data_IF_790900296207
#
_entry.id   IF_790900296207
#
_cell.length_a   1.000
_cell.length_b   1.000
_cell.length_c   1.000
_cell.angle_alpha   90.00
_cell.angle_beta   90.00
_cell.angle_gamma   90.00
#
_symmetry.space_group_name_H-M   'P 1'
#
loop_
_entity.id
_entity.type
_entity.pdbx_description
1 polymer ?
#
# COMPACT_ATOMS: atom_id res chain seq x y z
N UNK A 1 65.13 -14.23 69.10
CA UNK A 1 64.37 -12.81 68.84
C UNK A 1 64.35 -13.26 67.17
N UNK A 2 63.08 -13.44 66.92
CA UNK A 2 62.54 -14.17 65.36
C UNK A 2 61.85 -12.46 64.44
N UNK A 3 61.92 -12.15 63.59
CA UNK A 3 62.01 -11.27 63.10
C UNK A 3 60.96 -11.46 61.70
N UNK A 4 59.63 -11.28 62.11
CA UNK A 4 58.33 -11.83 61.52
C UNK A 4 58.31 -11.22 60.09
N UNK A 5 58.97 -11.38 58.55
CA UNK A 5 58.39 -10.76 57.59
C UNK A 5 57.11 -10.74 56.70
N UNK A 6 56.08 -9.37 57.09
CA UNK A 6 54.69 -10.03 56.42
C UNK A 6 54.73 -9.28 54.96
N UNK A 7 54.58 -10.30 53.82
CA UNK A 7 54.45 -10.37 52.74
C UNK A 7 53.02 -9.60 52.41
N UNK A 8 53.11 -8.17 51.95
CA UNK A 8 51.51 -7.33 51.25
C UNK A 8 51.69 -8.01 50.33
N UNK A 9 50.48 -8.80 49.53
CA UNK A 9 49.93 -9.26 48.26
C UNK A 9 49.04 -8.06 47.77
N UNK A 10 49.65 -7.25 46.93
CA UNK A 10 48.68 -6.21 45.75
C UNK A 10 48.19 -6.83 45.33
N UNK A 11 46.89 -7.00 45.29
CA UNK A 11 45.57 -7.35 43.77
C UNK A 11 45.58 -6.47 43.16
N UNK A 12 46.21 -6.45 42.00
CA UNK A 12 46.02 -5.67 40.82
C UNK A 12 44.47 -6.29 40.30
N UNK A 13 43.42 -4.71 40.75
CA UNK A 13 42.08 -4.75 40.21
C UNK A 13 42.71 -3.94 38.57
N UNK A 14 42.48 -4.95 37.41
CA UNK A 14 42.07 -4.74 36.11
C UNK A 14 40.59 -4.43 35.66
N UNK A 15 40.47 -3.01 35.05
CA UNK A 15 39.08 -2.63 34.84
C UNK A 15 38.72 -3.20 33.54
N UNK A 16 37.66 -4.24 33.84
CA UNK A 16 37.35 -5.00 32.28
C UNK A 16 36.08 -3.64 31.86
N UNK A 17 36.97 -3.37 30.41
CA UNK A 17 36.60 -2.25 29.79
C UNK A 17 35.51 -2.60 28.65
N UNK A 18 33.90 -2.61 29.38
CA UNK A 18 33.38 -3.27 28.06
C UNK A 18 33.21 -2.40 26.77
N UNK A 19 33.80 -2.97 25.89
CA UNK A 19 33.29 -2.58 24.62
C UNK A 19 32.11 -2.13 24.22
N UNK A 20 31.18 -1.33 24.34
CA UNK A 20 30.08 -1.12 23.80
C UNK A 20 30.24 -0.76 22.24
N UNK A 21 30.12 -1.65 21.78
CA UNK A 21 30.25 -2.00 20.40
C UNK A 21 29.03 -0.63 20.33
N UNK A 22 29.44 0.43 18.94
CA UNK A 22 28.04 1.10 18.88
C UNK A 22 26.99 0.31 17.73
N UNK A 23 25.69 0.19 18.54
CA UNK A 23 24.44 -0.43 17.88
C UNK A 23 24.65 0.14 16.23
N UNK A 24 24.92 -0.33 15.66
CA UNK A 24 24.95 0.10 13.86
C UNK A 24 23.49 0.99 13.82
N UNK A 25 23.41 2.07 13.76
CA UNK A 25 21.96 2.84 13.61
C UNK A 25 21.53 2.30 12.22
N UNK A 26 20.34 1.36 12.65
CA UNK A 26 19.76 0.71 11.59
C UNK A 26 19.55 2.26 10.69
N UNK A 27 19.19 2.09 9.24
CA UNK A 27 19.06 3.13 8.55
C UNK A 27 18.06 2.76 8.16
N UNK A 28 16.76 4.19 8.11
CA UNK A 28 15.20 4.01 7.83
C UNK A 28 15.26 3.40 6.17
N UNK A 29 14.13 2.93 6.06
CA UNK A 29 14.27 2.40 4.83
C UNK A 29 13.07 3.27 3.78
N UNK A 30 12.93 4.24 2.87
CA UNK A 30 12.05 4.69 2.28
C UNK A 30 11.28 4.32 1.16
N UNK A 31 9.86 3.47 1.81
CA UNK A 31 8.77 2.79 0.13
C UNK A 31 8.28 4.04 -0.27
N UNK A 32 8.59 4.16 -1.78
CA UNK A 32 7.12 5.09 -2.60
C UNK A 32 6.07 3.68 -2.70
N UNK A 33 4.97 4.34 -2.60
CA UNK A 33 3.89 3.47 -3.12
C UNK A 33 2.27 4.24 -3.22
N UNK A 34 1.21 3.88 -4.10
CA UNK A 34 0.08 4.15 -3.95
C UNK A 34 -0.89 3.88 -3.32
N UNK A 35 -1.78 4.42 -3.28
CA UNK A 35 -3.12 4.09 -2.32
C UNK A 35 -3.55 2.76 -2.30
N UNK A 36 -3.67 2.18 -3.38
CA UNK A 36 -4.09 0.72 -3.39
C UNK A 36 -3.31 -0.60 -2.70
N UNK A 37 -1.85 -0.38 -2.60
CA UNK A 37 -1.33 -0.94 -1.74
C UNK A 37 -1.19 -0.38 -0.29
N UNK A 38 -1.25 0.92 0.11
CA UNK A 38 -0.78 1.43 1.43
C UNK A 38 -1.55 0.70 2.56
N UNK A 39 -2.58 0.43 2.79
CA UNK A 39 -2.82 0.23 3.45
C UNK A 39 -2.61 -1.48 4.33
N UNK A 40 -2.05 -2.20 2.71
CA UNK A 40 -1.68 -3.78 3.66
C UNK A 40 -0.04 -3.26 3.73
N UNK A 41 0.41 -2.37 3.20
CA UNK A 41 1.91 -1.79 3.44
C UNK A 41 2.00 -1.33 4.65
N UNK A 42 1.22 -0.32 5.42
CA UNK A 42 1.31 0.28 6.55
C UNK A 42 1.38 -1.21 8.04
N UNK A 43 0.34 -2.35 7.52
CA UNK A 43 0.08 -3.36 8.87
C UNK A 43 1.64 -4.43 8.56
N UNK A 44 2.17 -4.38 7.69
CA UNK A 44 3.12 -5.19 6.98
C UNK A 44 4.29 -4.16 7.84
N UNK A 45 4.84 -3.01 7.55
CA UNK A 45 5.83 -2.36 8.25
C UNK A 45 5.54 -2.08 9.21
N UNK A 46 4.15 -2.18 10.18
CA UNK A 46 4.22 -2.20 11.57
C UNK A 46 5.03 -3.63 12.38
N UNK A 47 4.60 -4.54 11.47
CA UNK A 47 4.58 -6.00 11.73
C UNK A 47 6.90 -5.48 12.17
N UNK A 48 7.25 -5.46 10.85
CA UNK A 48 8.15 -5.28 10.52
C UNK A 48 9.72 -4.52 11.54
N UNK A 49 8.41 -3.42 12.12
CA UNK A 49 9.18 -2.82 12.98
C UNK A 49 9.22 -2.99 14.47
N UNK A 50 8.20 -3.90 14.77
CA UNK A 50 8.22 -4.61 15.79
C UNK A 50 9.38 -6.10 15.90
N UNK A 51 9.36 -6.60 14.99
CA UNK A 51 9.92 -7.71 14.17
C UNK A 51 11.54 -7.25 14.56
N UNK A 52 11.99 -6.39 13.90
CA UNK A 52 12.98 -5.95 13.46
C UNK A 52 14.06 -5.06 14.23
N UNK A 53 12.96 -3.91 14.69
CA UNK A 53 13.39 -2.57 15.20
C UNK A 53 13.98 -1.64 14.17
N UNK A 54 13.78 -2.01 12.71
CA UNK A 54 14.34 -0.75 11.98
C UNK A 54 13.20 -0.58 11.32
N UNK A 55 13.35 0.80 11.00
CA UNK A 55 12.36 2.13 10.67
C UNK A 55 11.50 1.43 9.04
N UNK A 56 10.53 2.34 8.93
CA UNK A 56 10.01 2.17 7.28
C UNK A 56 9.29 3.78 7.45
N UNK A 57 9.83 4.49 6.41
CA UNK A 57 8.90 5.61 5.93
C UNK A 57 7.82 5.21 4.62
N UNK A 58 7.13 5.72 4.67
CA UNK A 58 5.92 5.50 2.96
C UNK A 58 5.46 6.74 2.56
N UNK A 59 5.78 6.89 1.65
CA UNK A 59 5.96 7.72 0.22
C UNK A 59 4.56 7.81 -0.19
N UNK A 60 3.84 7.91 -0.32
CA UNK A 60 1.95 7.34 -0.66
C UNK A 60 1.82 8.69 -1.76
N UNK A 61 0.57 8.24 -2.23
CA UNK A 61 0.44 9.14 -3.35
C UNK A 61 -0.66 8.65 -3.94
N UNK A 62 -1.51 9.14 -5.10
CA UNK A 62 -1.75 8.28 -6.32
C UNK A 62 -1.38 7.54 -7.12
N UNK A 63 -1.30 7.01 -7.97
CA UNK A 63 -0.44 6.39 -8.97
C UNK A 63 0.15 7.26 -9.96
N UNK A 64 -0.27 7.83 -10.46
CA UNK A 64 0.57 8.97 -11.32
C UNK A 64 1.69 9.46 -10.52
N UNK A 65 1.48 9.78 -9.31
CA UNK A 65 2.26 10.49 -8.13
C UNK A 65 3.52 9.74 -7.91
N UNK A 66 3.12 8.58 -7.56
CA UNK A 66 3.72 7.66 -7.22
C UNK A 66 5.27 7.04 -8.30
N UNK A 67 4.78 6.56 -9.62
CA UNK A 67 5.47 6.98 -10.25
C UNK A 67 6.61 8.02 -10.87
N UNK A 68 6.08 8.97 -10.77
CA UNK A 68 6.64 10.48 -11.37
C UNK A 68 7.53 10.16 -10.31
N UNK A 69 7.48 9.67 -8.69
CA UNK A 69 8.19 10.00 -7.92
C UNK A 69 9.81 9.13 -8.21
N UNK A 70 9.19 8.00 -8.94
CA UNK A 70 10.24 6.88 -9.07
C UNK A 70 11.13 7.52 -10.27
N UNK A 71 10.11 7.96 -11.74
CA UNK A 71 11.29 8.68 -12.64
C UNK A 71 11.76 9.61 -12.10
N UNK A 72 11.90 10.64 -11.17
CA UNK A 72 11.98 11.73 -11.06
C UNK A 72 12.88 11.48 -10.03
N UNK A 73 13.47 10.05 -9.46
CA UNK A 73 14.38 9.55 -8.60
C UNK A 73 14.43 10.66 -7.08
N UNK A 74 13.19 11.04 -6.99
CA UNK A 74 12.89 11.43 -5.50
C UNK A 74 13.31 10.28 -4.33
N UNK A 75 13.42 10.99 -3.56
CA UNK A 75 14.80 10.00 -2.49
C UNK A 75 13.27 8.89 -2.01
N UNK A 76 14.13 7.47 -2.22
CA UNK A 76 13.47 6.52 -1.83
C UNK A 76 14.27 4.91 -1.79
N UNK A 77 13.99 3.93 -1.49
CA UNK A 77 14.73 2.32 -1.45
C UNK A 77 14.16 1.38 -2.46
N UNK A 78 12.85 1.52 -2.09
CA UNK A 78 11.96 0.52 -2.57
C UNK A 78 10.48 1.37 -3.03
N UNK A 79 9.91 0.45 -4.13
CA UNK A 79 8.95 1.28 -4.93
C UNK A 79 7.94 0.11 -5.10
N UNK A 80 6.33 0.37 -5.04
CA UNK A 80 5.68 -0.59 -5.20
C UNK A 80 4.61 0.05 -5.68
N UNK A 81 4.72 -0.30 -7.55
CA UNK A 81 3.45 0.54 -8.53
C UNK A 81 2.76 -0.71 -9.25
N UNK A 82 1.92 -0.13 -9.85
CA UNK A 82 0.11 -1.00 -10.79
C UNK A 82 1.06 -0.77 -12.10
N UNK A 83 1.52 -2.03 -12.66
CA UNK A 83 1.05 -1.81 -14.53
C UNK A 83 -0.05 -1.43 -14.67
N UNK A 84 -0.03 -0.56 -15.40
CA UNK A 84 1.25 -0.02 -16.54
C UNK A 84 2.37 0.91 -16.04
N UNK A 85 1.90 1.72 -15.05
CA UNK A 85 2.72 2.47 -14.69
C UNK A 85 4.30 2.12 -14.41
N UNK A 86 4.30 0.52 -14.16
CA UNK A 86 5.65 0.13 -13.49
C UNK A 86 6.69 -0.11 -14.36
N UNK A 87 5.88 -0.39 -16.08
CA UNK A 87 6.79 -0.28 -16.92
C UNK A 87 7.49 0.50 -17.62
N UNK A 88 6.66 1.92 -17.46
CA UNK A 88 7.33 3.19 -17.71
C UNK A 88 9.15 3.45 -17.25
N UNK A 89 8.87 2.98 -15.49
CA UNK A 89 10.06 3.16 -15.03
C UNK A 89 10.82 2.13 -14.51
N UNK A 90 10.92 0.79 -15.58
CA UNK A 90 11.00 -0.28 -15.10
C UNK A 90 12.78 -0.72 -15.14
N UNK A 91 13.38 0.85 -15.81
CA UNK A 91 14.77 1.15 -15.65
C UNK A 91 15.10 1.50 -14.28
N UNK A 92 14.12 2.26 -13.68
CA UNK A 92 14.82 2.52 -12.04
C UNK A 92 15.06 1.90 -11.13
N UNK A 93 14.99 0.65 -11.66
CA UNK A 93 14.95 -0.44 -10.51
C UNK A 93 16.03 -1.51 -10.67
N UNK A 94 16.41 -1.94 -9.93
CA UNK A 94 17.67 -3.07 -9.64
C UNK A 94 17.41 -4.11 -10.78
N UNK A 95 17.93 -4.41 -11.72
CA UNK A 95 17.82 -5.93 -12.33
C UNK A 95 17.70 -7.11 -11.08
N UNK A 96 16.70 -7.97 -11.68
CA UNK A 96 16.20 -8.99 -10.88
C UNK A 96 15.42 -8.31 -9.31
N UNK A 97 15.35 -7.39 -8.90
CA UNK A 97 14.47 -7.31 -7.77
C UNK A 97 13.11 -6.92 -7.69
N UNK A 98 12.95 -7.33 -9.22
CA UNK A 98 11.35 -7.29 -9.51
C UNK A 98 10.49 -8.45 -8.73
N UNK A 99 9.14 -8.01 -7.71
CA UNK A 99 8.58 -8.91 -7.31
C UNK A 99 7.40 -8.66 -7.43
N UNK A 100 6.04 -9.80 -7.62
CA UNK A 100 5.05 -9.36 -7.85
C UNK A 100 4.44 -9.33 -6.27
N UNK A 101 3.54 -8.29 -5.90
CA UNK A 101 2.82 -8.08 -4.72
C UNK A 101 1.57 -8.76 -4.49
N UNK A 102 0.81 -8.29 -5.76
CA UNK A 102 -0.81 -8.47 -5.95
C UNK A 102 -1.48 -7.88 -6.73
N UNK A 103 -2.69 -8.37 -7.00
CA UNK A 103 -3.91 -8.10 -8.11
C UNK A 103 -4.84 -6.98 -6.76
N UNK A 104 -5.17 -5.54 -7.07
CA UNK A 104 -6.22 -4.66 -6.44
C UNK A 104 -7.55 -5.21 -7.72
N UNK A 105 -8.37 -5.30 -7.18
CA UNK A 105 -10.05 -5.37 -8.08
C UNK A 105 -10.40 -4.29 -7.18
N UNK A 106 -11.17 -3.40 -8.60
CA UNK A 106 -12.15 -2.61 -8.91
C UNK A 106 -13.73 -3.34 -8.22
N UNK A 107 -13.94 -2.52 -6.91
CA UNK A 107 -15.57 -2.74 -6.49
C UNK A 107 -16.24 -1.54 -6.42
N UNK A 108 -17.33 -1.72 -5.70
CA UNK A 108 -18.55 -1.12 -5.40
C UNK A 108 -18.71 -1.20 -3.78
N UNK A 109 -18.88 -0.22 -3.37
CA UNK A 109 -19.02 -0.09 -1.62
C UNK A 109 -20.20 1.05 -1.16
N UNK A 110 -20.53 0.50 -0.26
CA UNK A 110 -21.83 1.65 0.88
C UNK A 110 -21.49 1.66 2.08
N UNK A 111 -22.35 2.24 2.56
CA UNK A 111 -22.01 1.94 3.94
C UNK A 111 -22.42 0.86 4.83
N UNK A 112 -21.87 0.92 5.90
CA UNK A 112 -21.91 0.13 7.07
C UNK A 112 -23.44 -0.04 7.55
N UNK A 113 -23.79 -1.47 6.73
CA UNK A 113 -25.12 -1.94 7.31
C UNK A 113 -26.43 -1.60 6.09
N UNK A 114 -25.59 -0.84 5.13
CA UNK A 114 -26.92 -0.52 4.13
C UNK A 114 -26.77 -1.57 3.27
N UNK A 115 -27.99 -1.98 2.63
CA UNK A 115 -27.97 -3.15 1.94
C UNK A 115 -27.32 -3.37 0.46
N UNK A 116 -26.99 -4.45 0.46
CA UNK A 116 -25.78 -4.89 -0.86
C UNK A 116 -26.57 -5.19 -2.55
N UNK A 117 -26.86 -4.23 -2.91
CA UNK A 117 -27.44 -4.34 -4.27
C UNK A 117 -26.83 -5.61 -5.65
N UNK A 118 -27.39 -6.31 -6.08
CA UNK A 118 -26.74 -7.36 -6.54
C UNK A 118 -26.41 -7.13 -8.04
N UNK A 119 -24.78 -7.05 -7.93
CA UNK A 119 -24.36 -6.28 -9.21
C UNK A 119 -23.77 -7.67 -9.75
N UNK A 120 -23.93 -8.68 -9.78
CA UNK A 120 -23.71 -9.70 -10.46
C UNK A 120 -23.54 -9.75 -11.93
N UNK A 121 -23.95 -8.89 -12.08
CA UNK A 121 -24.28 -8.99 -13.98
C UNK A 121 -23.80 -7.16 -14.53
N UNK A 122 -23.38 -7.03 -15.72
CA UNK A 122 -23.86 -5.44 -16.29
C UNK A 122 -24.76 -4.82 -16.14
N UNK A 123 -26.00 -5.67 -16.36
CA UNK A 123 -27.32 -4.75 -16.77
C UNK A 123 -27.64 -4.55 -15.17
N UNK A 124 -27.54 -5.46 -14.36
CA UNK A 124 -27.88 -5.04 -12.95
C UNK A 124 -26.85 -4.13 -12.17
N UNK A 125 -25.76 -3.90 -12.50
CA UNK A 125 -25.14 -2.82 -11.90
C UNK A 125 -24.69 -1.49 -12.42
N UNK A 126 -25.60 -1.25 -13.43
CA UNK A 126 -25.71 -0.27 -14.23
C UNK A 126 -27.20 0.09 -13.69
N UNK A 127 -28.06 -0.87 -13.62
CA UNK A 127 -29.62 -0.37 -13.02
C UNK A 127 -29.29 0.04 -11.49
N UNK A 128 -28.46 -0.48 -10.61
CA UNK A 128 -28.11 -0.37 -8.99
C UNK A 128 -27.75 1.27 -8.97
N UNK A 129 -26.90 1.79 -9.99
CA UNK A 129 -25.74 2.69 -10.59
C UNK A 129 -27.31 3.99 -10.73
N UNK A 130 -28.04 3.75 -11.32
CA UNK A 130 -29.01 4.66 -12.01
C UNK A 130 -29.97 4.99 -10.67
N UNK A 131 -30.37 3.77 -10.11
CA UNK A 131 -31.61 3.92 -8.91
C UNK A 131 -30.57 4.96 -7.47
N UNK A 132 -29.58 4.85 -7.90
CA UNK A 132 -28.83 5.35 -6.90
C UNK A 132 -28.59 6.99 -6.95
N UNK A 133 -28.41 7.48 -5.60
CA UNK A 133 -28.60 9.19 -5.59
C UNK A 133 -26.99 9.59 -5.56
N UNK A 134 -26.09 9.08 -6.11
CA UNK A 134 -24.44 9.55 -6.09
C UNK A 134 -23.48 8.20 -6.26
N UNK A 135 -22.86 8.26 -7.04
CA UNK A 135 -21.68 7.20 -7.37
C UNK A 135 -20.05 8.31 -7.20
N UNK A 136 -19.96 8.14 -6.07
CA UNK A 136 -18.71 8.81 -5.09
C UNK A 136 -16.98 8.34 -6.38
N UNK A 137 -16.17 8.43 -6.58
CA UNK A 137 -15.05 8.31 -6.89
C UNK A 137 -13.90 9.11 -7.03
N UNK A 138 -12.69 8.82 -7.00
CA UNK A 138 -11.55 9.60 -6.68
C UNK A 138 -12.00 10.53 -8.53
N UNK A 139 -10.79 11.55 -7.91
CA UNK A 139 -11.80 13.21 -8.70
C UNK A 139 -10.15 12.71 -9.87
N UNK A 140 -10.65 12.83 -11.52
CA UNK A 140 -9.21 12.33 -12.27
C UNK A 140 -8.30 13.65 -12.11
N UNK A 141 -8.92 15.20 -12.24
CA UNK A 141 -8.01 16.16 -12.31
C UNK A 141 -6.76 16.02 -11.08
N UNK A 142 -7.01 15.10 -10.28
CA UNK A 142 -5.85 15.23 -9.21
C UNK A 142 -5.11 14.33 -9.30
N UNK A 143 -4.56 13.75 -10.72
CA UNK A 143 -4.02 12.38 -11.12
C UNK A 143 -4.54 10.93 -10.39
N UNK A 144 -5.78 10.87 -10.36
CA UNK A 144 -5.90 9.58 -10.34
C UNK A 144 -6.59 8.75 -11.35
N UNK A 145 -5.34 7.46 -11.90
CA UNK A 145 -5.80 6.69 -13.10
C UNK A 145 -7.30 5.91 -12.62
N UNK A 146 -7.21 5.51 -11.43
CA UNK A 146 -8.62 4.79 -10.97
C UNK A 146 -9.65 5.68 -11.46
N UNK A 147 -9.36 7.02 -10.79
CA UNK A 147 -10.42 8.03 -11.17
C UNK A 147 -11.39 8.19 -12.77
N UNK A 148 -9.49 8.32 -13.23
CA UNK A 148 -10.07 8.48 -15.02
C UNK A 148 -10.70 7.05 -15.60
N UNK A 149 -10.53 6.18 -14.78
CA UNK A 149 -11.13 5.05 -15.62
C UNK A 149 -12.84 5.25 -14.88
N UNK A 150 -12.82 5.29 -13.89
CA UNK A 150 -14.21 5.29 -13.69
C UNK A 150 -14.97 6.51 -14.02
N UNK A 151 -14.58 7.77 -14.57
CA UNK A 151 -14.84 8.70 -15.27
C UNK A 151 -15.26 8.52 -16.46
N UNK A 152 -14.16 7.45 -17.00
CA UNK A 152 -14.23 7.18 -18.44
C UNK A 152 -15.63 6.31 -19.00
N UNK A 153 -16.10 5.16 -17.92
CA UNK A 153 -17.17 4.33 -17.89
C UNK A 153 -18.29 4.85 -17.24
N UNK A 154 -18.25 5.94 -16.14
CA UNK A 154 -20.08 6.51 -16.37
C UNK A 154 -20.13 7.82 -17.39
N UNK A 155 -19.34 8.23 -18.21
CA UNK A 155 -19.56 8.96 -19.78
C UNK A 155 -20.48 7.67 -20.85
N UNK A 156 -19.96 6.60 -20.65
CA UNK A 156 -20.76 5.68 -21.83
C UNK A 156 -22.23 5.70 -21.77
N UNK A 157 -22.54 5.48 -22.86
CA UNK A 157 -24.28 6.12 -22.82
C UNK A 157 -24.98 5.40 -22.02
N UNK A 158 -24.88 3.79 -22.11
CA UNK A 158 -25.54 3.03 -21.10
C UNK A 158 -25.39 3.70 -19.77
N UNK A 159 -24.49 4.50 -19.15
CA UNK A 159 -24.42 5.10 -17.93
C UNK A 159 -25.45 6.42 -17.93
N UNK A 160 -25.94 6.92 -18.37
CA UNK A 160 -26.84 8.14 -18.57
C UNK A 160 -27.76 8.01 -17.58
N UNK A 161 -27.98 8.60 -16.76
CA UNK A 161 -28.61 8.98 -15.32
C UNK A 161 -28.30 9.02 -14.62
N UNK A 162 -27.09 7.76 -14.40
CA UNK A 162 -25.98 7.80 -13.10
C UNK A 162 -25.43 9.18 -12.88
N UNK A 163 -25.17 9.63 -11.71
CA UNK A 163 -24.84 10.80 -10.97
C UNK A 163 -23.84 10.80 -10.50
N UNK A 164 -22.63 11.34 -10.60
CA UNK A 164 -21.65 11.02 -11.18
C UNK A 164 -20.62 11.77 -9.80
N UNK A 165 -20.54 11.72 -8.54
CA UNK A 165 -19.44 12.49 -7.36
C UNK A 165 -18.13 12.31 -7.21
N UNK A 166 -17.31 13.05 -8.45
CA UNK A 166 -15.82 13.07 -8.36
C UNK A 166 -15.42 13.89 -6.86
N UNK A 167 -14.39 13.30 -6.15
CA UNK A 167 -14.35 13.77 -4.62
C UNK A 167 -12.48 13.42 -4.94
N UNK A 168 -12.10 14.81 -3.62
CA UNK A 168 -11.01 14.72 -3.13
C UNK A 168 -10.37 13.90 -2.62
N UNK A 169 -10.24 12.48 -2.38
CA UNK A 169 -9.85 11.52 -1.90
C UNK A 169 -10.32 10.02 -1.94
N UNK A 170 -10.35 9.60 -1.04
CA UNK A 170 -10.90 8.00 -1.63
C UNK A 170 -12.55 7.79 -1.27
N UNK A 171 -12.83 7.34 -2.22
CA UNK A 171 -14.90 6.99 -2.21
C UNK A 171 -15.23 6.77 -0.72
N UNK A 172 -14.36 5.78 -0.06
CA UNK A 172 -15.22 5.60 0.78
C UNK A 172 -15.05 6.41 2.11
N UNK A 173 -14.25 7.31 2.25
CA UNK A 173 -14.16 8.76 3.00
C UNK A 173 -15.68 9.43 2.55
N UNK A 174 -15.73 9.79 1.23
CA UNK A 174 -17.00 10.62 1.67
C UNK A 174 -18.62 9.91 1.48
N UNK A 175 -18.43 8.05 1.32
CA UNK A 175 -19.44 7.19 1.92
C UNK A 175 -19.86 7.22 3.53
N UNK A 176 -18.47 7.33 3.93
CA UNK A 176 -18.63 7.30 5.34
C UNK A 176 -18.90 8.83 5.92
N UNK A 177 -19.21 10.08 5.52
CA UNK A 177 -18.90 11.24 6.05
C UNK A 177 -19.49 12.42 5.61
N UNK A 178 -20.02 12.11 4.14
CA UNK A 178 -20.55 13.11 3.09
C UNK A 178 -22.09 12.66 2.26
N UNK A 179 -22.19 11.58 2.94
CA UNK A 179 -23.69 10.55 2.68
C UNK A 179 -23.78 10.27 0.99
N UNK A 180 -22.69 10.30 -0.10
CA UNK A 180 -22.54 9.48 -1.00
C UNK A 180 -23.00 8.43 -0.94
N UNK A 181 -23.81 7.64 -1.50
CA UNK A 181 -24.55 6.37 -1.40
C UNK A 181 -23.76 5.04 -1.99
N UNK A 182 -23.09 5.19 -3.22
CA UNK A 182 -21.84 4.10 -3.69
C UNK A 182 -20.37 4.89 -3.74
N UNK A 183 -19.74 4.15 -3.44
CA UNK A 183 -18.09 4.04 -3.38
C UNK A 183 -17.95 3.40 -4.37
N UNK A 184 -16.98 3.68 -6.12
CA UNK A 184 -16.45 2.77 -6.99
C UNK A 184 -14.77 3.47 -6.96
N UNK A 185 -14.37 2.47 -6.94
CA UNK A 185 -12.81 2.32 -7.26
C UNK A 185 -12.04 0.73 -6.40
N UNK A 186 -10.99 1.15 -6.58
CA UNK A 186 -9.98 0.24 -6.00
C UNK A 186 -10.69 -0.19 -4.26
N UNK A 187 -10.16 -2.23 -4.12
CA UNK A 187 -11.22 -2.33 -3.38
C UNK A 187 -10.68 -2.15 -1.98
N UNK A 188 -9.34 -2.23 -2.33
CA UNK A 188 -8.29 -1.80 -0.84
C UNK A 188 -8.62 -0.62 -0.93
N UNK A 189 -8.83 0.56 -1.21
CA UNK A 189 -9.05 2.00 -0.65
C UNK A 189 -10.34 1.98 0.19
N UNK A 190 -11.80 0.88 -0.01
CA UNK A 190 -12.65 0.89 0.40
C UNK A 190 -12.37 -0.31 1.83
N UNK A 191 -12.27 -1.50 1.91
CA UNK A 191 -12.55 -1.86 3.16
C UNK A 191 -11.26 -1.89 3.91
N UNK A 192 -10.54 -0.79 4.19
CA UNK A 192 -9.83 -0.16 5.56
C UNK A 192 -10.70 0.88 6.04
N UNK A 193 -11.99 1.43 5.26
CA UNK A 193 -12.46 2.64 6.11
C UNK A 193 -13.30 2.62 6.61
N UNK A 194 -13.11 2.83 8.27
CA UNK A 194 -14.38 2.62 9.02
C UNK A 194 -15.66 3.39 8.76
N UNK A 195 -17.32 2.05 8.64
CA UNK A 195 -18.33 3.12 8.39
C UNK A 195 -18.61 2.25 6.73
N UNK A 196 -17.51 1.78 5.96
CA UNK A 196 -17.77 1.46 4.62
C UNK A 196 -17.83 0.18 4.52
N UNK A 197 -19.02 -0.78 3.45
CA UNK A 197 -18.57 -1.84 3.06
C UNK A 197 -18.78 -2.36 1.95
N UNK A 198 -17.82 -3.74 1.00
CA UNK A 198 -17.53 -3.57 -0.18
C UNK A 198 -18.62 -4.47 -0.31
N UNK A 199 -19.54 -4.21 -1.46
CA UNK A 199 -20.56 -5.05 -1.68
C UNK A 199 -20.01 -6.03 -3.01
N UNK A 200 -18.86 -5.78 -3.26
CA UNK A 200 -18.39 -6.82 -4.26
C UNK A 200 -17.83 -6.35 -5.49
N UNK A 201 -16.75 -7.29 -6.50
CA UNK A 201 -16.08 -6.93 -7.68
C UNK A 201 -17.13 -6.80 -8.62
N UNK A 202 -16.06 -5.67 -9.61
CA UNK A 202 -17.32 -5.43 -10.28
C UNK A 202 -17.45 -6.64 -11.39
N UNK A 203 -18.84 -6.32 -12.37
CA UNK A 203 -19.06 -7.56 -13.34
C UNK A 203 -17.74 -7.84 -14.33
N UNK A 204 -17.83 -9.13 -14.34
CA UNK A 204 -16.87 -9.39 -15.18
C UNK A 204 -16.17 -8.76 -16.84
N UNK A 205 -17.36 -8.17 -17.31
CA UNK A 205 -17.50 -7.51 -18.58
C UNK A 205 -16.80 -5.83 -18.61
N UNK A 206 -17.03 -5.46 -16.91
CA UNK A 206 -15.98 -4.02 -16.74
C UNK A 206 -14.96 -4.75 -16.13
N UNK A 207 -14.90 -5.78 -15.68
CA UNK A 207 -14.04 -6.15 -14.66
C UNK A 207 -12.49 -5.53 -14.99
N UNK A 208 -12.21 -4.55 -13.80
CA UNK A 208 -10.96 -4.07 -13.49
C UNK A 208 -9.84 -4.31 -12.27
N UNK A 209 -8.79 -4.08 -12.95
CA UNK A 209 -7.77 -4.43 -11.60
C UNK A 209 -6.78 -3.83 -12.07
N UNK A 210 -5.58 -3.39 -10.77
CA UNK A 210 -4.38 -3.22 -10.81
C UNK A 210 -3.73 -4.32 -10.25
N UNK A 211 -2.42 -4.57 -11.14
CA UNK A 211 -1.41 -6.00 -11.03
C UNK A 211 -0.51 -4.94 -10.27
N UNK A 212 0.02 -4.97 -9.10
CA UNK A 212 1.52 -4.26 -8.18
C UNK A 212 2.22 -5.38 -8.31
N UNK A 213 3.46 -4.71 -8.87
CA UNK A 213 5.16 -5.37 -8.51
C UNK A 213 6.21 -4.24 -7.21
N UNK A 214 6.63 -4.81 -6.72
CA UNK A 214 7.98 -3.92 -5.67
C UNK A 214 8.97 -4.16 -6.34
N UNK A 215 9.97 -3.43 -6.26
CA UNK A 215 11.52 -3.47 -6.54
C UNK A 215 12.18 -2.80 -5.75
N UNK A 216 13.70 -2.78 -5.60
CA UNK A 216 14.58 -1.72 -5.10
C UNK A 216 14.92 -0.85 -6.58
N UNK A 217 14.59 0.12 -5.52
CA UNK A 217 15.35 1.39 -6.70
C UNK A 217 16.82 1.56 -6.86
N UNK A 218 17.32 1.64 -7.78
CA UNK A 218 18.64 1.97 -8.67
C UNK A 218 19.66 2.62 -7.51
N UNK A 219 19.07 4.10 -7.43
CA UNK A 219 19.37 4.95 -6.41
C UNK A 219 19.17 4.84 -4.79
N UNK A 220 18.85 3.61 -4.86
CA UNK A 220 18.36 2.91 -3.10
C UNK A 220 19.79 3.44 -2.08
N UNK A 221 19.54 3.77 -1.25
CA UNK A 221 20.41 4.19 -0.31
C UNK A 221 21.04 3.17 0.77
N UNK A 222 19.83 2.31 1.12
CA UNK A 222 19.39 1.23 2.10
C UNK A 222 19.16 0.04 1.09
N UNK A 223 19.32 -0.05 0.36
CA UNK A 223 19.46 -1.13 -1.10
C UNK A 223 19.26 -2.70 -0.36
N UNK A 224 20.05 -3.05 0.69
CA UNK A 224 20.08 -4.09 1.49
C UNK A 224 19.30 -4.74 2.31
N UNK A 225 18.54 -3.65 2.85
CA UNK A 225 17.71 -3.42 4.09
C UNK A 225 16.86 -3.61 3.10
N UNK A 226 16.54 -2.71 1.82
CA UNK A 226 14.96 -3.05 1.30
C UNK A 226 14.84 -4.37 0.42
N UNK A 227 16.05 -4.72 -0.22
CA UNK A 227 15.84 -5.87 -0.74
C UNK A 227 15.17 -7.33 0.86
N UNK A 228 15.57 -6.92 2.05
CA UNK A 228 15.49 -8.07 2.93
C UNK A 228 13.81 -7.81 3.83
N UNK A 229 13.36 -6.10 3.38
CA UNK A 229 12.00 -5.51 3.52
C UNK A 229 11.46 -6.21 2.37
N UNK A 230 11.58 -6.14 0.86
CA UNK A 230 10.73 -6.94 -0.39
C UNK A 230 10.38 -8.06 -0.05
N UNK A 231 11.18 -8.69 0.42
CA UNK A 231 11.42 -10.55 0.70
C UNK A 231 10.29 -10.47 1.90
N UNK A 232 10.14 -9.26 2.79
CA UNK A 232 8.98 -9.87 3.95
C UNK A 232 8.10 -9.62 3.56
N UNK A 233 8.06 -8.40 2.92
CA UNK A 233 6.13 -8.40 1.99
C UNK A 233 5.80 -8.76 1.30
N UNK A 234 6.55 -9.79 0.78
CA UNK A 234 6.35 -10.64 -0.53
C UNK A 234 6.57 -12.57 -0.14
N UNK A 235 6.65 -12.57 1.11
CA UNK A 235 6.62 -14.11 1.56
C UNK A 235 5.37 -14.46 1.93
N UNK A 236 5.22 -15.97 1.83
CA UNK A 236 3.57 -16.17 2.13
C UNK A 236 2.83 -16.26 3.30
N UNK A 237 3.91 -15.64 4.06
CA UNK A 237 2.99 -15.25 5.70
C UNK A 237 2.27 -13.90 5.47
N UNK A 238 3.31 -13.00 4.41
CA UNK A 238 2.53 -11.53 4.10
C UNK A 238 1.14 -11.60 3.99
N UNK A 239 0.69 -12.44 3.19
CA UNK A 239 -0.54 -12.64 2.29
C UNK A 239 -1.69 -12.79 2.78
N UNK A 240 -1.91 -13.14 4.01
CA UNK A 240 -3.02 -12.25 4.88
C UNK A 240 -2.91 -11.31 4.78
N UNK A 241 -2.05 -10.56 5.64
CA UNK A 241 -2.49 -8.89 5.45
C UNK A 241 -2.29 -8.54 4.70
N UNK A 242 -2.23 -8.62 3.39
CA UNK A 242 -2.18 -8.17 2.06
C UNK A 242 -4.09 -8.71 1.74
N UNK A 243 -4.27 -9.49 1.90
CA UNK A 243 -5.55 -10.02 1.62
C UNK A 243 -6.77 -9.54 2.41
N UNK A 244 -6.62 -8.86 3.58
CA UNK A 244 -7.27 -7.98 4.30
C UNK A 244 -7.43 -7.01 4.28
N UNK A 245 -6.59 -6.54 3.91
CA UNK A 245 -6.81 -5.00 2.85
C UNK A 245 -7.01 -4.75 1.35
N UNK A 246 -7.42 -5.72 1.06
CA UNK A 246 -8.28 -6.36 -0.43
C UNK A 246 -7.15 -5.86 -1.59
N UNK A 247 -5.89 -6.90 -0.89
CA UNK A 247 -4.67 -7.25 -2.23
C UNK A 247 -4.63 -8.72 -2.13
N UNK A 248 -5.50 -9.02 -3.61
CA UNK A 248 -5.05 -10.91 -3.74
C UNK A 248 -3.89 -11.12 -3.90
N UNK A 249 -3.16 -11.86 -3.47
CA UNK A 249 -1.80 -12.45 -3.93
C UNK A 249 -1.90 -13.30 -5.16
N UNK A 250 -0.93 -12.87 -6.61
CA UNK A 250 -0.59 -14.18 -7.56
C UNK A 250 -0.89 -15.48 -7.17
N UNK A 251 -1.57 -16.76 -7.16
CA UNK A 251 -1.70 -18.24 -7.04
C UNK A 251 -0.02 -18.40 -7.11
#
# INVERSE_FOLDING_TARGET
MMLRTMFTALALLMPCAALLAPSAAWADITVITSGGTNPGLRALVAKWEAETGKKVTIVGGTVTRARDNVKNMVPGDLAILPEPQFSEVRANFKPGSLTPVGRVHFGLAVKAGAPHPDISTLPKFIAVLKAGSGVGFTDPARGSAAGKWVADLLARPEYAGVIPRPIAGMPGHAIARDGIQYGLGPISEEVTVPGVEVVGVLPKEIAMHFDYSAGVLNHATQAEEAAQFLAYITRPEARAAWKETGVENPA
#
